data_IF_767356656562
#
_entry.id   IF_767356656562
#
_cell.length_a   1.000
_cell.length_b   1.000
_cell.length_c   1.000
_cell.angle_alpha   90.00
_cell.angle_beta   90.00
_cell.angle_gamma   90.00
#
_symmetry.space_group_name_H-M   'P 1'
#
loop_
_entity.id
_entity.type
_entity.pdbx_description
1 polymer ?
#
# COMPACT_ATOMS: atom_id res chain seq x y z
N UNK A 1 23.61 -40.84 -35.08
CA UNK A 1 24.31 -39.61 -34.27
C UNK A 1 24.52 -37.93 -34.84
N UNK A 2 23.49 -37.42 -34.59
CA UNK A 2 23.11 -36.08 -35.28
C UNK A 2 24.30 -34.93 -34.39
N UNK A 3 25.16 -34.67 -34.69
CA UNK A 3 26.01 -33.55 -34.65
C UNK A 3 25.19 -32.21 -34.53
N UNK A 4 24.83 -31.98 -33.01
CA UNK A 4 23.77 -30.82 -32.89
C UNK A 4 25.10 -29.47 -33.03
N UNK A 5 24.60 -28.54 -34.22
CA UNK A 5 25.35 -27.47 -34.09
C UNK A 5 24.99 -26.81 -33.19
N UNK A 6 26.24 -25.90 -32.37
CA UNK A 6 25.93 -25.31 -31.28
C UNK A 6 25.18 -23.82 -31.69
N UNK A 7 25.22 -23.53 -32.68
CA UNK A 7 24.71 -21.95 -32.76
C UNK A 7 23.24 -21.85 -33.11
N UNK A 8 22.27 -22.85 -33.06
CA UNK A 8 20.62 -22.94 -32.97
C UNK A 8 20.10 -22.21 -31.55
N UNK A 9 21.24 -20.70 -31.19
CA UNK A 9 19.89 -20.83 -29.80
C UNK A 9 18.89 -19.77 -30.16
N UNK A 10 17.75 -21.02 -30.26
CA UNK A 10 16.11 -20.31 -30.54
C UNK A 10 16.37 -19.45 -28.79
N UNK A 11 16.26 -18.63 -28.89
CA UNK A 11 15.67 -17.76 -27.74
C UNK A 11 14.94 -18.47 -26.72
N UNK A 12 14.64 -18.86 -25.86
CA UNK A 12 13.91 -19.04 -25.00
C UNK A 12 13.33 -17.98 -24.52
N UNK A 13 12.02 -17.72 -24.38
CA UNK A 13 11.99 -16.08 -23.73
C UNK A 13 12.31 -16.53 -21.96
N UNK A 14 12.60 -15.50 -21.89
CA UNK A 14 13.19 -15.43 -20.13
C UNK A 14 14.27 -16.15 -19.26
N UNK A 15 15.13 -17.05 -20.28
CA UNK A 15 16.70 -17.64 -20.57
C UNK A 15 17.83 -16.67 -20.59
N UNK A 16 18.58 -16.19 -19.60
CA UNK A 16 19.90 -15.87 -19.70
C UNK A 16 21.17 -16.85 -19.44
N UNK A 17 21.89 -16.64 -19.63
CA UNK A 17 23.27 -17.53 -19.29
C UNK A 17 23.99 -17.49 -17.96
N UNK A 18 24.04 -18.20 -16.96
CA UNK A 18 23.86 -18.42 -15.98
C UNK A 18 25.09 -17.61 -15.17
N UNK A 19 26.61 -17.00 -16.01
CA UNK A 19 27.24 -16.21 -15.68
C UNK A 19 27.29 -15.34 -17.11
N UNK A 20 27.28 -13.84 -16.83
CA UNK A 20 26.78 -13.05 -17.61
C UNK A 20 27.90 -12.01 -17.32
N UNK A 21 28.33 -10.86 -17.91
CA UNK A 21 28.35 -9.68 -17.62
C UNK A 21 27.89 -9.00 -16.70
N UNK A 22 26.77 -9.11 -16.54
CA UNK A 22 25.39 -8.55 -15.55
C UNK A 22 25.84 -9.08 -14.87
N UNK A 23 26.29 -10.41 -14.52
CA UNK A 23 26.99 -10.90 -12.78
C UNK A 23 27.66 -10.23 -12.13
N UNK A 24 29.30 -10.01 -13.26
CA UNK A 24 30.45 -8.71 -12.56
C UNK A 24 29.87 -7.56 -12.07
N UNK A 25 29.17 -6.55 -12.95
CA UNK A 25 28.82 -5.27 -12.71
C UNK A 25 28.15 -5.50 -11.56
N UNK A 26 26.85 -6.05 -11.38
CA UNK A 26 25.67 -6.17 -10.32
C UNK A 26 26.81 -6.73 -8.99
N UNK A 27 27.77 -7.58 -9.00
CA UNK A 27 28.60 -7.68 -8.13
C UNK A 27 29.85 -6.44 -7.74
N UNK A 28 30.78 -5.74 -8.68
CA UNK A 28 31.16 -4.59 -8.86
C UNK A 28 30.30 -3.79 -8.06
N UNK A 29 29.38 -3.47 -8.07
CA UNK A 29 28.57 -2.28 -7.65
C UNK A 29 27.78 -2.82 -6.19
N UNK A 30 27.72 -3.69 -6.29
CA UNK A 30 27.48 -3.89 -4.72
C UNK A 30 28.34 -4.24 -3.61
N UNK A 31 29.27 -4.96 -4.44
CA UNK A 31 30.64 -4.62 -3.05
C UNK A 31 31.15 -3.25 -3.38
N UNK A 32 31.11 -2.32 -3.63
CA UNK A 32 31.34 -1.03 -3.74
C UNK A 32 30.05 -0.53 -3.03
N UNK A 33 28.95 -0.86 -2.54
CA UNK A 33 28.01 0.37 -1.67
C UNK A 33 27.89 -0.64 -0.30
N UNK A 34 28.21 -2.31 -0.49
CA UNK A 34 28.40 -2.91 0.48
C UNK A 34 30.00 -2.23 1.35
N UNK A 35 30.69 -2.31 0.63
CA UNK A 35 32.41 -1.81 1.24
C UNK A 35 32.41 -0.31 1.74
N UNK A 36 31.34 0.51 1.04
CA UNK A 36 31.47 2.00 1.32
C UNK A 36 31.21 2.00 2.80
N UNK A 37 30.26 1.50 3.02
CA UNK A 37 29.28 1.25 4.03
C UNK A 37 29.84 0.64 5.45
N UNK A 38 30.24 -0.67 5.08
CA UNK A 38 31.50 -1.53 6.04
C UNK A 38 32.56 -0.49 6.51
N UNK A 39 33.19 0.28 5.65
CA UNK A 39 34.55 1.24 6.02
C UNK A 39 34.37 2.33 6.78
N UNK A 40 32.96 2.88 6.80
CA UNK A 40 32.05 3.71 7.53
C UNK A 40 31.72 3.75 8.93
N UNK A 41 31.05 2.52 8.61
CA UNK A 41 30.26 2.25 10.34
C UNK A 41 31.24 0.72 10.91
N UNK A 42 32.18 0.19 9.72
CA UNK A 42 33.00 -1.14 10.18
C UNK A 42 31.97 -2.67 10.15
N UNK A 43 32.32 -3.46 9.48
CA UNK A 43 31.38 -4.38 9.14
C UNK A 43 30.72 -4.94 9.81
N UNK A 44 31.20 -5.70 11.59
CA UNK A 44 30.02 -6.07 12.36
C UNK A 44 29.28 -4.91 12.57
N UNK A 45 29.51 -3.99 12.76
CA UNK A 45 28.67 -3.05 12.87
C UNK A 45 27.41 -2.40 12.44
N UNK A 46 28.20 -2.59 10.94
CA UNK A 46 27.12 -2.52 9.77
C UNK A 46 25.67 -3.91 9.43
N UNK A 47 26.17 -4.90 9.92
CA UNK A 47 25.56 -6.34 9.81
C UNK A 47 24.68 -6.39 11.54
N UNK A 48 25.23 -5.57 12.65
CA UNK A 48 24.40 -5.81 13.28
C UNK A 48 23.18 -4.68 13.61
N UNK A 49 23.65 -3.45 12.59
CA UNK A 49 22.54 -2.42 12.51
C UNK A 49 21.56 -2.39 11.35
N UNK A 50 22.26 -3.37 10.04
CA UNK A 50 20.65 -4.08 9.35
C UNK A 50 20.10 -5.19 9.93
N UNK A 51 20.30 -5.71 10.64
CA UNK A 51 19.86 -7.05 11.68
C UNK A 51 18.47 -6.51 12.54
N UNK A 52 19.29 -5.10 13.30
CA UNK A 52 18.70 -4.76 14.29
C UNK A 52 17.76 -3.84 13.77
N UNK A 53 17.65 -3.12 12.95
CA UNK A 53 16.83 -2.40 11.95
C UNK A 53 15.77 -3.16 11.95
N UNK A 54 15.80 -4.00 10.91
CA UNK A 54 15.33 -4.95 10.20
C UNK A 54 14.10 -5.80 11.13
N UNK A 55 14.84 -6.05 12.23
CA UNK A 55 13.66 -6.30 13.39
C UNK A 55 13.04 -5.55 13.98
N UNK A 56 13.73 -3.80 14.53
CA UNK A 56 12.37 -3.60 14.90
C UNK A 56 11.25 -2.69 14.24
N UNK A 57 11.70 -3.31 12.48
CA UNK A 57 10.57 -2.46 11.66
C UNK A 57 9.87 -3.58 11.61
N UNK A 58 10.41 -4.93 11.71
CA UNK A 58 9.11 -5.57 12.34
C UNK A 58 7.87 -5.73 12.94
N UNK A 59 8.90 -5.70 14.69
CA UNK A 59 8.31 -5.54 15.30
C UNK A 59 7.04 -4.76 16.03
N UNK A 60 8.11 -3.58 15.69
CA UNK A 60 7.17 -2.16 15.52
C UNK A 60 6.19 -1.32 14.17
N UNK A 61 7.08 -1.82 13.69
CA UNK A 61 6.17 -1.18 12.40
C UNK A 61 5.35 -1.92 12.03
N UNK A 62 5.59 -2.89 11.27
CA UNK A 62 5.33 -3.63 10.39
C UNK A 62 3.84 -4.56 10.82
N UNK A 63 3.59 -5.35 12.66
CA UNK A 63 2.93 -5.86 13.52
C UNK A 63 2.36 -4.87 14.01
N UNK A 64 2.53 -3.65 13.99
CA UNK A 64 1.62 -2.45 14.31
C UNK A 64 0.60 -2.62 13.38
N UNK A 65 0.90 -1.75 12.15
CA UNK A 65 0.30 -1.65 10.61
C UNK A 65 -0.42 -2.78 10.40
N UNK A 66 -0.02 -4.20 10.63
CA UNK A 66 -0.57 -5.64 10.43
C UNK A 66 -1.94 -5.17 11.50
N UNK A 67 -2.05 -4.79 13.10
CA UNK A 67 -2.99 -4.70 14.10
C UNK A 67 -3.96 -3.68 13.33
N UNK A 68 -3.48 -2.71 12.91
CA UNK A 68 -4.76 -1.96 11.98
C UNK A 68 -5.53 -2.15 11.09
N UNK A 69 -4.43 -3.10 9.89
CA UNK A 69 -5.34 -3.89 8.84
C UNK A 69 -6.25 -4.49 8.83
N UNK A 70 -6.17 -5.30 10.46
CA UNK A 70 -6.79 -6.69 10.70
C UNK A 70 -8.26 -5.99 10.85
N UNK A 71 -8.10 -4.66 12.37
CA UNK A 71 -9.06 -3.64 12.45
C UNK A 71 -10.01 -3.10 11.29
N UNK A 72 -9.26 -3.11 10.41
CA UNK A 72 -9.93 -1.96 9.28
C UNK A 72 -10.64 -3.07 8.08
N UNK A 73 -10.00 -4.26 8.23
CA UNK A 73 -10.18 -5.43 7.41
C UNK A 73 -11.85 -5.73 7.82
N UNK A 74 -11.81 -5.70 9.79
CA UNK A 74 -12.97 -6.24 9.89
C UNK A 74 -14.11 -5.54 9.58
N UNK A 75 -13.68 -4.26 10.04
CA UNK A 75 -14.60 -2.93 9.62
C UNK A 75 -15.65 -3.29 8.24
N UNK A 76 -14.56 -2.94 7.30
CA UNK A 76 -14.43 -3.05 5.65
C UNK A 76 -15.82 -4.56 5.64
N UNK A 77 -15.52 -5.64 6.20
CA UNK A 77 -15.96 -6.84 5.82
C UNK A 77 -17.74 -6.29 6.66
N UNK A 78 -17.79 -5.97 7.72
CA UNK A 78 -19.24 -5.39 8.73
C UNK A 78 -20.15 -4.56 7.41
N UNK A 79 -19.37 -3.41 6.94
CA UNK A 79 -19.75 -2.59 6.18
C UNK A 79 -20.05 -3.21 4.82
N UNK A 80 -19.46 -4.08 3.92
CA UNK A 80 -19.78 -4.96 3.24
C UNK A 80 -20.91 -5.55 3.39
N UNK A 81 -20.69 -6.45 4.43
CA UNK A 81 -22.04 -7.43 4.05
C UNK A 81 -23.36 -6.73 4.97
N UNK A 82 -23.39 -5.55 5.55
CA UNK A 82 -24.81 -4.82 5.60
C UNK A 82 -24.75 -3.58 4.96
N UNK A 83 -24.40 -3.35 3.75
CA UNK A 83 -24.66 -2.46 2.64
C UNK A 83 -24.33 -1.13 3.04
N UNK A 84 -23.68 -0.83 4.49
CA UNK A 84 -23.40 0.56 4.31
C UNK A 84 -22.58 1.12 3.34
N UNK A 85 -21.49 0.32 2.73
CA UNK A 85 -20.89 0.70 1.46
C UNK A 85 -21.83 1.06 0.15
N UNK A 86 -22.55 0.38 -0.06
CA UNK A 86 -23.42 0.79 -1.19
C UNK A 86 -24.63 2.02 -0.30
N UNK A 87 -25.17 2.31 0.88
CA UNK A 87 -25.46 3.49 1.23
C UNK A 87 -24.55 4.83 0.83
N UNK A 88 -23.22 4.73 1.04
CA UNK A 88 -22.06 5.54 1.60
C UNK A 88 -21.77 5.75 -0.15
N UNK A 89 -21.71 5.11 -1.05
CA UNK A 89 -21.68 4.97 -2.59
C UNK A 89 -22.77 5.81 -3.21
N UNK A 90 -23.97 5.54 -2.73
CA UNK A 90 -24.81 6.57 -3.52
C UNK A 90 -25.04 7.97 -2.48
N UNK A 91 -24.66 8.12 -1.42
CA UNK A 91 -24.87 9.49 -1.08
C UNK A 91 -23.87 10.19 -1.69
N UNK A 92 -22.52 9.50 -1.46
CA UNK A 92 -21.04 10.10 -1.84
C UNK A 92 -20.43 10.18 -3.48
N UNK A 93 -21.53 9.41 -4.00
CA UNK A 93 -21.44 9.41 -6.14
C UNK A 93 -21.33 11.56 -6.19
N UNK A 94 -22.35 11.97 -6.11
CA UNK A 94 -22.73 13.58 -6.27
C UNK A 94 -21.39 14.48 -6.21
N UNK A 95 -20.49 13.42 -5.52
CA UNK A 95 -19.35 14.62 -5.00
C UNK A 95 -18.21 13.83 -5.83
N UNK A 96 -17.86 12.55 -5.61
CA UNK A 96 -16.80 11.82 -6.10
C UNK A 96 -16.35 11.80 -7.78
N UNK A 97 -17.46 11.78 -7.90
CA UNK A 97 -17.63 11.45 -9.60
C UNK A 97 -17.06 13.33 -10.13
N UNK A 98 -17.32 14.09 -9.89
CA UNK A 98 -17.06 15.32 -10.55
C UNK A 98 -15.80 15.88 -9.83
N UNK A 99 -15.80 15.23 -9.24
CA UNK A 99 -14.16 15.77 -8.31
C UNK A 99 -12.98 14.43 -8.78
N UNK A 100 -13.08 13.56 -8.79
CA UNK A 100 -12.27 12.07 -8.90
C UNK A 100 -12.24 11.51 -10.35
N UNK A 101 -13.75 11.49 -10.28
CA UNK A 101 -14.38 10.41 -11.70
C UNK A 101 -13.90 8.74 -11.26
N UNK A 102 -14.30 8.81 -9.71
CA UNK A 102 -14.46 7.40 -8.92
C UNK A 102 -15.85 7.37 -8.65
N UNK A 103 -16.33 5.90 -8.11
CA UNK A 103 -17.33 5.82 -7.17
C UNK A 103 -17.23 6.27 -6.40
N UNK A 104 -18.40 6.42 -5.38
CA UNK A 104 -18.78 6.60 -3.92
C UNK A 104 -18.04 6.09 -2.57
N UNK A 105 -17.55 4.55 -3.05
CA UNK A 105 -17.34 3.85 -2.93
C UNK A 105 -15.62 4.15 -2.20
N UNK A 106 -14.91 5.02 -3.42
CA UNK A 106 -13.59 5.02 -2.88
C UNK A 106 -13.29 6.15 -2.12
N UNK A 107 -14.38 6.98 -1.67
CA UNK A 107 -14.35 7.86 -0.67
C UNK A 107 -14.09 7.18 0.85
N UNK A 108 -14.85 6.30 1.16
CA UNK A 108 -14.73 4.86 2.58
C UNK A 108 -12.86 4.68 2.43
N UNK A 109 -12.12 4.20 1.00
CA UNK A 109 -11.49 4.27 1.28
C UNK A 109 -10.01 5.45 1.72
N UNK A 110 -10.74 6.61 0.99
CA UNK A 110 -9.79 7.97 1.74
C UNK A 110 -9.83 7.91 3.12
N UNK A 111 -11.55 8.13 3.27
CA UNK A 111 -11.63 8.47 5.40
C UNK A 111 -10.69 7.08 5.89
N UNK A 112 -10.81 6.29 5.08
CA UNK A 112 -9.90 4.90 6.24
C UNK A 112 -8.61 4.71 6.05
N UNK A 113 -7.89 5.53 5.18
CA UNK A 113 -6.80 5.91 5.07
C UNK A 113 -6.53 6.96 5.69
N UNK A 114 -7.04 8.06 5.78
CA UNK A 114 -6.82 9.45 6.57
C UNK A 114 -7.10 9.10 8.14
N UNK A 115 -8.00 8.70 8.82
CA UNK A 115 -8.21 7.77 10.10
C UNK A 115 -6.98 6.66 10.42
N UNK A 116 -6.06 6.27 9.46
CA UNK A 116 -5.18 5.69 9.85
C UNK A 116 -4.13 5.57 8.98
N UNK A 117 -3.78 4.82 8.19
CA UNK A 117 -2.73 4.84 7.26
C UNK A 117 -2.94 3.62 6.08
N UNK A 118 -2.10 4.03 5.09
CA UNK A 118 -2.54 3.47 3.92
C UNK A 118 -2.54 1.86 2.92
N UNK A 119 -2.09 0.82 4.33
CA UNK A 119 -2.89 -0.61 4.41
C UNK A 119 -4.01 -0.52 4.74
N UNK A 120 -4.64 0.31 5.07
CA UNK A 120 -6.20 0.43 5.13
C UNK A 120 -6.96 0.69 3.69
N UNK A 121 -6.13 1.38 3.00
CA UNK A 121 -6.89 1.06 1.15
C UNK A 121 -6.61 -0.43 0.91
N UNK A 122 -5.76 -0.94 1.32
CA UNK A 122 -5.54 -2.30 0.42
C UNK A 122 -6.47 -3.25 0.89
N UNK A 123 -6.86 -3.52 2.45
CA UNK A 123 -7.98 -4.22 2.59
C UNK A 123 -9.28 -4.09 2.23
N UNK A 124 -9.78 -2.82 1.76
CA UNK A 124 -10.65 -2.35 1.25
C UNK A 124 -10.50 -3.09 -0.25
N UNK A 125 -9.60 -2.53 -1.19
CA UNK A 125 -9.20 -2.98 -2.45
C UNK A 125 -9.34 -4.53 -2.49
N UNK A 126 -9.27 -5.50 -1.33
CA UNK A 126 -8.70 -7.03 -1.62
C UNK A 126 -10.20 -7.81 -1.52
N UNK A 127 -11.15 -6.67 -1.03
CA UNK A 127 -12.71 -7.00 -0.97
C UNK A 127 -13.15 -7.01 -2.06
N UNK A 128 -13.86 -8.21 -2.90
CA UNK A 128 -14.60 -8.37 -3.72
C UNK A 128 -15.80 -7.85 -4.26
N UNK A 129 -16.17 -7.29 -2.48
CA UNK A 129 -17.65 -6.23 -2.83
C UNK A 129 -17.29 -5.01 -2.82
N UNK A 130 -16.35 -4.73 -2.06
CA UNK A 130 -15.64 -3.04 -2.95
C UNK A 130 -15.05 -3.26 -4.32
N UNK A 131 -15.01 -3.96 -4.95
CA UNK A 131 -13.71 -4.10 -6.27
C UNK A 131 -15.00 -4.15 -7.50
N UNK A 132 -16.52 -4.52 -7.21
CA UNK A 132 -17.34 -4.28 -8.07
C UNK A 132 -18.14 -3.30 -8.08
N UNK A 133 -17.54 -2.23 -7.87
CA UNK A 133 -18.28 -0.74 -7.79
C UNK A 133 -17.14 0.06 -8.85
N UNK A 134 -16.04 -0.62 -9.04
CA UNK A 134 -14.44 -0.01 -9.76
C UNK A 134 -14.73 -0.52 -11.10
N UNK A 135 -14.76 0.38 -11.98
CA UNK A 135 -14.03 -0.11 -13.46
C UNK A 135 -12.67 -0.69 -13.37
N UNK A 136 -11.99 -1.15 -14.66
CA UNK A 136 -10.34 -1.53 -14.34
C UNK A 136 -9.18 -0.67 -14.54
N UNK A 137 -9.80 0.64 -15.60
CA UNK A 137 -9.00 1.71 -15.41
C UNK A 137 -9.06 2.81 -13.95
N UNK A 138 -10.05 2.48 -13.29
CA UNK A 138 -9.90 3.23 -12.02
C UNK A 138 -9.62 2.44 -10.31
N UNK A 139 -9.65 0.99 -10.31
CA UNK A 139 -9.07 0.52 -9.68
C UNK A 139 -7.36 0.83 -9.25
N UNK A 140 -6.80 1.12 -10.05
CA UNK A 140 -5.40 1.64 -9.84
C UNK A 140 -5.14 3.12 -8.84
N UNK A 141 -6.41 3.86 -9.23
CA UNK A 141 -6.65 5.42 -8.20
C UNK A 141 -6.59 5.02 -7.29
N UNK A 142 -6.97 3.72 -6.90
CA UNK A 142 -7.14 3.70 -4.95
C UNK A 142 -5.37 3.88 -4.28
N UNK A 143 -4.17 3.40 -5.24
CA UNK A 143 -2.92 3.88 -4.66
C UNK A 143 -3.02 5.50 -4.22
N UNK A 144 -3.03 6.01 -5.49
CA UNK A 144 -2.73 7.41 -5.34
C UNK A 144 -3.82 7.90 -4.70
N UNK A 145 -4.57 7.68 -3.79
CA UNK A 145 -6.08 7.90 -2.67
C UNK A 145 -5.30 7.44 -1.34
N UNK A 146 -4.64 6.26 -1.54
CA UNK A 146 -4.32 6.15 -0.35
C UNK A 146 -2.87 6.91 -0.20
N UNK A 147 -2.13 6.77 -1.09
CA UNK A 147 -0.52 7.54 -0.61
C UNK A 147 -0.98 8.85 -0.49
N UNK A 148 -2.28 9.83 -0.91
CA UNK A 148 -2.43 11.19 -0.66
C UNK A 148 -3.09 12.04 0.79
N UNK A 149 -3.68 10.16 1.09
CA UNK A 149 -4.86 10.47 2.34
C UNK A 149 -3.89 9.86 3.58
N UNK A 150 -3.46 8.92 3.56
CA UNK A 150 -2.49 8.12 4.86
C UNK A 150 -1.92 8.86 5.87
N UNK A 151 -2.71 8.48 6.93
CA UNK A 151 -1.77 9.16 8.37
C UNK A 151 -2.18 10.59 8.11
N UNK A 152 -3.40 11.24 7.93
CA UNK A 152 -3.44 12.76 7.84
C UNK A 152 -4.34 13.19 8.97
N UNK A 153 -5.01 12.60 9.66
CA UNK A 153 -5.64 12.45 10.76
C UNK A 153 -4.71 12.43 11.98
N UNK A 154 -3.70 11.88 11.89
CA UNK A 154 -2.75 11.45 13.33
C UNK A 154 -1.81 12.36 13.04
N UNK A 155 -0.71 12.72 11.79
CA UNK A 155 -0.03 13.83 11.15
C UNK A 155 -0.68 15.05 11.98
N UNK A 156 -1.56 15.41 11.63
CA UNK A 156 -2.56 16.53 11.37
C UNK A 156 -2.52 17.06 12.99
N UNK A 157 -2.90 15.43 13.91
CA UNK A 157 -3.05 15.71 15.56
C UNK A 157 -1.88 16.29 16.13
N UNK A 158 -0.88 15.61 15.79
CA UNK A 158 0.29 15.73 16.17
C UNK A 158 1.15 16.87 16.26
N UNK A 159 0.89 17.18 15.10
CA UNK A 159 1.45 18.66 14.06
C UNK A 159 1.49 19.49 15.09
N UNK A 160 -0.76 19.46 15.21
CA UNK A 160 -0.85 20.41 16.11
C UNK A 160 -0.49 20.61 17.52
N UNK A 161 -0.09 19.41 18.53
CA UNK A 161 0.02 19.21 19.55
C UNK A 161 1.93 19.63 19.79
N UNK A 162 2.57 19.59 18.68
CA UNK A 162 4.10 19.83 19.39
C UNK A 162 4.19 21.47 19.59
N UNK A 163 4.70 21.14 20.87
CA UNK A 163 5.02 22.39 21.15
C UNK A 163 5.82 23.63 20.72
N UNK A 164 5.65 24.37 20.30
CA UNK A 164 6.55 25.50 19.14
C UNK A 164 7.94 25.89 19.75
N UNK A 165 9.33 25.90 19.83
CA UNK A 165 10.38 26.74 20.35
C UNK A 165 9.92 28.12 20.69
N UNK A 166 9.28 28.34 19.71
CA UNK A 166 9.12 30.11 19.69
C UNK A 166 7.77 30.42 19.79
N UNK A 167 6.87 29.70 20.58
CA UNK A 167 5.44 29.61 20.64
C UNK A 167 4.57 30.03 19.51
N UNK A 168 4.68 29.54 18.22
CA UNK A 168 4.33 29.78 17.17
C UNK A 168 2.91 28.64 16.95
N UNK A 169 2.20 28.59 16.46
CA UNK A 169 1.11 27.36 16.39
C UNK A 169 1.20 26.62 14.61
N UNK A 170 1.64 25.67 14.75
CA UNK A 170 1.68 25.07 13.72
C UNK A 170 0.18 24.48 13.17
N UNK A 171 -0.72 24.94 13.62
CA UNK A 171 -2.19 25.28 13.04
C UNK A 171 -2.31 25.49 11.36
N UNK A 172 -1.95 26.73 11.53
CA UNK A 172 -1.74 27.13 9.76
C UNK A 172 -1.22 26.40 8.85
N UNK A 173 0.13 25.14 9.20
CA UNK A 173 0.88 24.45 8.17
C UNK A 173 -0.16 23.30 7.97
N UNK A 174 -0.67 22.88 9.05
CA UNK A 174 -1.30 21.76 9.05
C UNK A 174 -2.60 21.54 7.65
N UNK A 175 -3.43 23.16 7.96
CA UNK A 175 -4.36 23.26 7.07
C UNK A 175 -3.76 23.63 5.86
N UNK A 176 -2.83 24.34 5.43
CA UNK A 176 -2.19 24.32 4.07
C UNK A 176 -1.80 22.61 3.78
N UNK A 177 -1.08 22.09 4.36
CA UNK A 177 -0.94 20.60 4.14
C UNK A 177 -1.98 19.95 3.76
N UNK A 178 -3.39 19.90 4.77
CA UNK A 178 -4.43 19.23 3.88
C UNK A 178 -4.58 19.57 2.68
N UNK A 179 -4.72 20.97 2.91
CA UNK A 179 -5.09 21.49 1.71
C UNK A 179 -4.61 21.16 0.33
N UNK A 180 -3.61 20.96 0.45
CA UNK A 180 -1.83 20.63 -0.61
C UNK A 180 -2.14 19.21 -0.75
N UNK A 181 -2.80 17.90 -0.22
CA UNK A 181 -3.15 17.00 -0.12
C UNK A 181 -3.81 16.63 -0.65
N UNK A 182 -5.48 17.55 -0.33
CA UNK A 182 -6.63 17.44 -0.99
C UNK A 182 -6.30 17.77 -2.85
N UNK A 183 -5.46 18.97 -3.05
CA UNK A 183 -5.73 19.31 -4.25
C UNK A 183 -4.43 18.55 -5.27
N UNK A 184 -3.80 17.74 -4.66
CA UNK A 184 -2.32 17.02 -5.10
C UNK A 184 -3.26 15.50 -5.57
N UNK A 185 -3.72 15.19 -4.21
CA UNK A 185 -4.44 14.23 -4.67
C UNK A 185 -5.77 14.14 -5.57
N UNK A 186 -6.34 14.91 -6.02
CA UNK A 186 -6.92 15.05 -7.02
C UNK A 186 -6.37 15.59 -8.29
N UNK A 187 -5.64 16.15 -8.23
CA UNK A 187 -4.43 16.14 -9.83
C UNK A 187 -4.07 15.01 -9.75
N UNK A 188 -3.42 13.98 -9.17
CA UNK A 188 -2.41 13.06 -9.03
C UNK A 188 -3.74 11.73 -9.61
N UNK A 189 -4.63 11.74 -8.94
CA UNK A 189 -5.52 10.46 -9.35
C UNK A 189 -5.93 10.80 -10.92
N UNK A 190 -6.40 12.28 -10.57
CA UNK A 190 -7.12 12.27 -12.45
C UNK A 190 -5.97 12.29 -13.61
N UNK A 191 -5.19 13.11 -12.84
CA UNK A 191 -3.61 12.32 -14.75
C UNK A 191 -3.26 10.83 -14.68
N UNK A 192 -3.87 10.06 -13.50
CA UNK A 192 -3.66 8.54 -13.61
C UNK A 192 -4.65 8.37 -14.32
N UNK A 193 -5.88 8.03 -13.94
CA UNK A 193 -7.12 7.44 -14.83
C UNK A 193 -6.89 7.71 -16.29
N UNK A 194 -6.16 9.26 -16.93
CA UNK A 194 -6.49 9.45 -17.76
C UNK A 194 -5.47 8.42 -18.47
N UNK A 195 -4.17 8.11 -17.88
CA UNK A 195 -3.21 7.07 -18.83
C UNK A 195 -4.24 5.69 -18.23
N UNK A 196 -4.35 5.21 -17.31
CA UNK A 196 -5.00 4.17 -17.05
C UNK A 196 -6.32 3.50 -17.87
N UNK A 197 -6.89 4.76 -18.29
CA UNK A 197 -8.26 4.80 -19.22
C UNK A 197 -7.76 4.35 -20.56
N UNK A 198 -6.32 5.13 -21.57
CA UNK A 198 -5.75 4.41 -22.31
C UNK A 198 -5.34 2.95 -22.26
N UNK A 199 -5.07 2.26 -21.30
CA UNK A 199 -4.43 0.95 -21.28
C UNK A 199 -5.46 0.12 -20.86
N UNK A 200 -6.57 0.42 -20.11
CA UNK A 200 -7.48 -0.45 -19.94
C UNK A 200 -8.54 -0.81 -20.64
N UNK A 201 -9.39 0.74 -21.44
CA UNK A 201 -10.59 1.27 -21.39
C UNK A 201 -11.41 1.64 -20.33
N UNK A 202 -12.62 2.15 -20.77
CA UNK A 202 -13.75 3.01 -20.17
C UNK A 202 -14.78 1.70 -19.64
N UNK A 203 -14.78 0.71 -20.42
CA UNK A 203 -16.08 0.09 -20.54
C UNK A 203 -15.89 -1.38 -18.95
N UNK A 204 -14.83 -1.91 -19.01
CA UNK A 204 -14.52 -3.16 -18.38
C UNK A 204 -14.76 -2.36 -16.81
N UNK A 205 -15.55 -3.48 -16.05
CA UNK A 205 -16.10 -3.71 -14.99
C UNK A 205 -14.42 -4.12 -13.94
N UNK A 206 -13.72 -4.63 -12.80
CA UNK A 206 -12.81 -4.57 -12.52
C UNK A 206 -13.28 -6.13 -12.37
N UNK A 207 -13.93 -6.71 -11.71
CA UNK A 207 -14.69 -7.57 -11.80
C UNK A 207 -15.29 -8.12 -12.67
N UNK A 208 -14.03 -9.08 -13.45
CA UNK A 208 -15.46 -9.75 -14.92
C UNK A 208 -15.60 -10.88 -14.18
N UNK A 209 -17.16 -10.99 -15.05
CA UNK A 209 -18.88 -11.59 -14.83
C UNK A 209 -18.05 -13.45 -15.46
N UNK A 210 -16.86 -13.73 -14.91
CA UNK A 210 -16.91 -14.96 -14.26
C UNK A 210 -16.68 -16.17 -13.46
N UNK A 211 -16.61 -15.04 -12.41
CA UNK A 211 -17.66 -16.02 -11.05
C UNK A 211 -19.25 -15.69 -11.46
N UNK A 212 -20.14 -17.18 -11.11
CA UNK A 212 -21.08 -17.07 -11.21
C UNK A 212 -22.11 -15.54 -10.92
N UNK A 213 -22.11 -14.30 -11.54
CA UNK A 213 -22.76 -13.08 -11.39
C UNK A 213 -23.25 -12.38 -12.56
N UNK A 214 -23.87 -13.30 -12.31
CA UNK A 214 -24.95 -12.88 -14.17
C UNK A 214 -25.44 -11.51 -13.32
N UNK A 215 -25.41 -10.41 -13.88
CA UNK A 215 -26.09 -8.87 -13.75
C UNK A 215 -26.64 -9.02 -12.86
N UNK A 216 -25.71 -8.75 -11.37
CA UNK A 216 -26.17 -8.42 -10.10
C UNK A 216 -26.11 -6.61 -10.72
N UNK A 217 -27.56 -6.69 -10.63
CA UNK A 217 -28.57 -4.87 -10.40
C UNK A 217 -27.23 -4.39 -9.27
N UNK A 218 -26.76 -3.01 -9.37
CA UNK A 218 -25.88 -2.57 -8.47
C UNK A 218 -26.53 -2.45 -7.09
N UNK A 219 -28.09 -2.65 -7.36
CA UNK A 219 -29.08 -2.72 -6.17
C UNK A 219 -29.22 -4.04 -4.98
N UNK A 220 -28.53 -4.75 -5.88
CA UNK A 220 -28.69 -5.82 -4.68
C UNK A 220 -27.03 -6.24 -4.37
N UNK A 221 -27.06 -6.71 -3.10
CA UNK A 221 -25.93 -7.50 -2.85
C UNK A 221 -25.50 -8.75 -2.41
N UNK A 222 -24.63 -9.64 -2.52
CA UNK A 222 -24.10 -10.57 -2.60
C UNK A 222 -23.60 -10.95 -0.77
N UNK A 223 -24.95 -11.71 -0.22
CA UNK A 223 -24.86 -11.82 1.16
C UNK A 223 -24.24 -13.19 1.67
N UNK A 224 -23.48 -13.23 2.74
CA UNK A 224 -22.86 -15.43 3.09
C UNK A 224 -24.23 -15.56 3.28
N UNK A 225 -24.02 -16.94 3.46
CA UNK A 225 -25.04 -17.99 3.69
C UNK A 225 -25.31 -18.06 4.89
N UNK A 226 -26.49 -17.96 5.86
CA UNK A 226 -27.16 -17.67 7.55
C UNK A 226 -27.64 -17.14 8.05
N UNK A 227 -27.83 -17.41 9.34
CA UNK A 227 -28.46 -15.97 10.14
C UNK A 227 -27.39 -14.57 10.34
N UNK A 228 -28.28 -13.80 10.75
CA UNK A 228 -27.62 -12.41 10.71
C UNK A 228 -26.48 -12.30 11.89
N UNK A 229 -26.33 -13.05 12.68
CA UNK A 229 -25.58 -13.11 13.53
C UNK A 229 -24.11 -13.88 13.27
N UNK A 230 -24.15 -15.23 12.47
CA UNK A 230 -23.65 -16.04 11.45
C UNK A 230 -22.76 -15.04 11.02
N UNK A 231 -23.26 -14.34 9.90
CA UNK A 231 -23.27 -13.21 8.83
C UNK A 231 -21.88 -12.04 9.57
N UNK A 232 -22.43 -11.35 10.67
CA UNK A 232 -21.83 -10.77 11.75
C UNK A 232 -20.49 -11.44 11.62
N UNK A 233 -19.87 -12.24 12.45
CA UNK A 233 -19.16 -13.23 12.61
C UNK A 233 -18.05 -13.24 11.45
N UNK A 234 -18.97 -14.35 10.55
CA UNK A 234 -18.34 -14.50 9.22
C UNK A 234 -17.61 -13.30 8.62
N UNK A 235 -18.39 -12.19 8.50
CA UNK A 235 -18.17 -10.68 7.78
C UNK A 235 -16.54 -10.07 8.19
N UNK A 236 -17.03 -10.32 9.44
CA UNK A 236 -15.82 -9.36 10.08
C UNK A 236 -14.45 -10.24 10.66
N UNK A 237 -14.51 -11.71 10.67
CA UNK A 237 -13.70 -12.85 10.51
C UNK A 237 -12.44 -12.66 9.57
N UNK A 238 -13.70 -13.05 8.03
CA UNK A 238 -13.38 -12.99 6.99
C UNK A 238 -12.43 -11.13 6.44
N UNK A 239 -12.90 -10.47 6.82
CA UNK A 239 -12.16 -9.40 6.75
C UNK A 239 -10.92 -8.99 7.52
N UNK A 240 -10.83 -9.73 8.96
CA UNK A 240 -9.66 -9.33 9.57
C UNK A 240 -8.84 -10.43 9.23
N UNK A 241 -8.90 -11.43 8.36
CA UNK A 241 -8.17 -12.22 7.54
C UNK A 241 -7.32 -11.75 6.89
N UNK A 242 -8.38 -10.76 5.84
CA UNK A 242 -7.64 -10.52 5.01
C UNK A 242 -6.62 -9.08 5.12
N UNK A 243 -6.88 -8.56 6.38
CA UNK A 243 -5.81 -7.57 7.28
C UNK A 243 -4.02 -8.10 7.74
N UNK A 244 -4.53 -9.13 8.08
CA UNK A 244 -3.61 -10.26 7.93
C UNK A 244 -2.94 -10.64 7.31
N UNK A 245 -3.24 -11.04 5.69
CA UNK A 245 -2.41 -11.30 4.91
C UNK A 245 -2.32 -10.32 4.07
N UNK A 246 -2.59 -8.86 4.49
CA UNK A 246 -2.02 -7.85 3.44
C UNK A 246 -0.76 -7.16 4.68
N UNK A 247 -0.80 -7.74 5.85
CA UNK A 247 0.33 -7.27 6.72
C UNK A 247 1.81 -7.85 6.87
N UNK A 248 1.19 -9.29 6.12
CA UNK A 248 2.33 -10.49 5.72
C UNK A 248 2.59 -10.04 4.21
N UNK A 249 1.68 -9.57 3.84
CA UNK A 249 2.25 -9.13 2.30
C UNK A 249 3.69 -7.99 2.44
N UNK A 250 3.47 -7.36 2.89
CA UNK A 250 4.36 -5.73 3.16
C UNK A 250 5.47 -6.04 4.11
N UNK A 251 5.80 -7.42 4.41
CA UNK A 251 6.82 -7.62 5.19
C UNK A 251 8.12 -7.49 4.46
N UNK A 252 7.93 -8.06 3.24
CA UNK A 252 9.46 -8.41 2.51
C UNK A 252 9.31 -6.97 2.01
N UNK A 253 8.94 -6.27 1.54
CA UNK A 253 9.34 -4.53 1.33
C UNK A 253 9.73 -3.96 1.94
N UNK A 254 9.27 -3.83 3.63
CA UNK A 254 9.56 -2.92 4.29
C UNK A 254 10.86 -3.74 5.20
N UNK A 255 11.17 -4.55 5.21
CA UNK A 255 12.49 -5.35 5.80
C UNK A 255 13.37 -5.04 5.10
N UNK A 256 13.54 -5.21 3.80
CA UNK A 256 14.76 -5.39 2.77
C UNK A 256 14.75 -4.10 2.18
N UNK A 257 13.74 -2.64 1.64
CA UNK A 257 13.75 -1.69 1.23
C UNK A 257 14.22 -0.92 2.09
N UNK A 258 13.02 -0.77 3.62
CA UNK A 258 13.17 0.58 3.75
C UNK A 258 14.66 -0.16 5.43
N UNK A 259 14.96 -0.95 5.61
CA UNK A 259 16.53 -1.17 6.26
C UNK A 259 17.31 -0.68 5.33
N UNK A 260 18.08 -0.65 4.01
CA UNK A 260 18.75 -0.24 3.10
C UNK A 260 18.41 1.36 3.25
N UNK A 261 17.33 1.68 2.78
CA UNK A 261 17.23 3.06 2.77
C UNK A 261 17.87 4.45 4.24
N UNK A 262 17.20 3.38 5.06
CA UNK A 262 17.70 4.22 6.70
C UNK A 262 19.00 3.73 6.86
N UNK A 263 19.69 2.66 6.34
CA UNK A 263 20.87 2.67 6.55
C UNK A 263 21.71 3.79 5.63
N UNK A 264 21.77 4.37 4.57
CA UNK A 264 21.83 4.83 3.60
C UNK A 264 21.26 6.74 4.13
N UNK A 265 20.55 6.71 4.47
CA UNK A 265 20.11 8.22 5.29
C UNK A 265 20.38 8.33 6.78
N UNK A 266 20.34 7.71 7.59
CA UNK A 266 20.56 8.01 9.00
C UNK A 266 22.14 8.22 8.90
N UNK A 267 22.69 8.52 10.25
CA UNK A 267 23.99 8.95 10.60
C UNK A 267 24.10 8.16 11.81
N UNK A 268 25.44 8.18 12.44
CA UNK A 268 25.34 7.14 13.56
C UNK A 268 25.36 8.36 14.66
N UNK A 269 24.94 7.72 16.23
CA UNK A 269 24.91 8.18 17.29
C UNK A 269 26.29 9.44 17.66
N UNK A 270 25.86 10.59 18.52
CA UNK A 270 27.32 11.04 19.12
C UNK A 270 28.52 9.90 19.69
N UNK A 271 27.93 9.00 19.49
CA UNK A 271 29.27 7.65 20.07
C UNK A 271 29.67 7.14 19.15
N UNK A 272 29.77 7.54 17.29
CA UNK A 272 30.06 6.80 16.43
C UNK A 272 28.91 5.48 16.01
N UNK A 273 29.31 4.87 15.33
CA UNK A 273 28.50 3.55 14.56
C UNK A 273 28.83 2.43 15.39
N UNK A 274 27.67 1.75 16.33
CA UNK A 274 27.63 1.02 17.21
C UNK A 274 27.04 -0.02 17.27
N UNK A 275 26.51 -0.58 15.88
CA UNK A 275 25.53 -1.28 15.24
C UNK A 275 23.81 -1.62 15.89
N UNK A 276 23.62 -0.41 16.94
CA UNK A 276 22.05 -0.20 16.68
C UNK A 276 21.31 -0.06 15.70
N UNK A 277 20.06 -0.29 15.86
CA UNK A 277 18.87 -0.10 14.99
C UNK A 277 18.99 1.20 14.77
N UNK A 278 18.93 1.64 13.26
CA UNK A 278 18.36 3.10 12.70
C UNK A 278 19.24 3.79 12.50
N UNK A 279 21.07 3.09 12.65
CA UNK A 279 22.12 3.94 12.36
C UNK A 279 22.49 3.76 10.98
#
# INVERSE_FOLDING_TARGET
MKIENPNDEKKKPNMKRAISLETFIFLGIFIAIFGLLASRMGFINMLNTMMNTAYSLLMETVFYIMAIAVIAGAISGLFSEFGVIAMMNKILSPLMKPVYDLPGAALIGVFATYLSDNPAILTLANDKNFQRYFKKYQFPALTNLGTAFGMGLIITAFMIGIPSPIGESFILAVIVGNMGSIIGGIVSTRLMLRHTAKIYGKSEMYVSSGDNVSNFDLNYRIVRSGGVGTRFIDSMLTGAKSGVDMGLAIIPGVLTICTLVMMLTNSSSPQGYTGAAYE
#
